data_IF_098963042993
#
_entry.id   IF_098963042993
#
_cell.length_a   1.000
_cell.length_b   1.000
_cell.length_c   1.000
_cell.angle_alpha   90.00
_cell.angle_beta   90.00
_cell.angle_gamma   90.00
#
_symmetry.space_group_name_H-M   'P 1'
#
loop_
_entity.id
_entity.type
_entity.pdbx_description
1 polymer ?
#
# COMPACT_ATOMS: atom_id res chain seq x y z
N UNK A 1 -43.29 47.98 -34.72
CA UNK A 1 -42.11 46.41 -34.57
C UNK A 1 -43.25 45.54 -34.97
N UNK A 2 -43.25 44.83 -35.80
CA UNK A 2 -44.77 44.02 -36.00
C UNK A 2 -45.28 43.22 -35.10
N UNK A 3 -46.56 43.00 -34.81
CA UNK A 3 -46.96 42.27 -33.47
C UNK A 3 -45.98 40.39 -33.35
N UNK A 4 -46.39 40.42 -34.96
CA UNK A 4 -45.70 38.83 -34.88
C UNK A 4 -44.24 38.72 -34.65
N UNK A 5 -43.45 40.31 -35.26
CA UNK A 5 -42.01 39.22 -34.34
C UNK A 5 -41.66 39.74 -32.71
N UNK A 6 -42.67 40.54 -32.35
CA UNK A 6 -43.05 40.07 -30.65
C UNK A 6 -43.05 39.02 -30.17
N UNK A 7 -44.34 38.42 -30.54
CA UNK A 7 -44.78 36.97 -30.58
C UNK A 7 -43.25 36.01 -30.48
N UNK A 8 -42.59 36.31 -31.90
CA UNK A 8 -41.79 35.16 -32.08
C UNK A 8 -40.40 35.07 -31.36
N UNK A 9 -40.21 36.95 -31.19
CA UNK A 9 -39.03 36.68 -29.76
C UNK A 9 -39.34 36.25 -28.81
N UNK A 10 -40.56 36.22 -28.05
CA UNK A 10 -41.02 35.84 -26.69
C UNK A 10 -41.12 34.10 -26.92
N UNK A 11 -41.74 33.26 -27.66
CA UNK A 11 -41.08 32.48 -28.50
C UNK A 11 -39.95 31.94 -28.28
N UNK A 12 -39.20 32.22 -29.00
CA UNK A 12 -37.82 31.47 -29.01
C UNK A 12 -37.28 32.06 -27.38
N UNK A 13 -37.25 32.76 -26.50
CA UNK A 13 -36.72 33.07 -25.58
C UNK A 13 -37.11 32.24 -24.26
N UNK A 14 -38.86 31.92 -24.76
CA UNK A 14 -39.23 30.68 -23.87
C UNK A 14 -38.76 29.55 -23.84
N UNK A 15 -38.28 29.00 -25.56
CA UNK A 15 -37.75 27.47 -25.80
C UNK A 15 -36.18 27.66 -25.23
N UNK A 16 -35.37 28.81 -25.23
CA UNK A 16 -34.22 28.78 -24.96
C UNK A 16 -34.04 28.37 -23.34
N UNK A 17 -35.09 29.02 -22.99
CA UNK A 17 -34.77 29.25 -21.37
C UNK A 17 -35.83 27.20 -21.08
N UNK A 18 -36.62 27.08 -21.74
CA UNK A 18 -36.97 25.59 -21.59
C UNK A 18 -35.90 24.61 -22.16
N UNK A 19 -34.94 24.66 -23.09
CA UNK A 19 -33.27 23.76 -22.95
C UNK A 19 -32.55 24.23 -21.94
N UNK A 20 -32.26 25.77 -21.54
CA UNK A 20 -31.31 25.31 -20.50
C UNK A 20 -31.83 24.38 -18.77
N UNK A 21 -33.32 24.73 -18.65
CA UNK A 21 -34.07 24.06 -17.88
C UNK A 21 -33.97 22.68 -17.97
N UNK A 22 -34.10 22.15 -19.31
CA UNK A 22 -33.75 20.37 -19.61
C UNK A 22 -32.08 19.91 -19.17
N UNK A 23 -31.59 21.12 -19.77
CA UNK A 23 -30.12 20.66 -19.60
C UNK A 23 -29.10 20.51 -18.21
N UNK A 24 -30.06 21.11 -16.72
CA UNK A 24 -30.03 21.98 -15.38
C UNK A 24 -30.37 20.55 -15.03
N UNK A 25 -31.77 20.00 -15.49
CA UNK A 25 -32.19 18.84 -14.59
C UNK A 25 -31.53 17.84 -15.11
N UNK A 26 -31.13 17.02 -15.83
CA UNK A 26 -30.37 16.00 -16.21
C UNK A 26 -29.22 15.42 -15.48
N UNK A 27 -28.63 16.92 -14.64
CA UNK A 27 -27.59 16.52 -13.62
C UNK A 27 -27.88 16.06 -12.23
N UNK A 28 -29.15 15.94 -12.17
CA UNK A 28 -29.53 15.54 -10.47
C UNK A 28 -30.14 14.40 -10.45
N UNK A 29 -29.36 13.19 -11.64
CA UNK A 29 -29.96 11.63 -11.43
C UNK A 29 -28.94 10.83 -11.48
N UNK A 30 -28.19 10.68 -11.27
CA UNK A 30 -27.21 9.72 -11.12
C UNK A 30 -25.71 9.79 -9.61
N UNK A 31 -26.14 8.89 -8.19
CA UNK A 31 -25.97 8.75 -7.09
C UNK A 31 -23.70 8.71 -7.52
N UNK A 32 -23.90 9.79 -6.59
CA UNK A 32 -22.28 9.87 -6.17
C UNK A 32 -21.58 8.72 -6.68
N UNK A 33 -20.74 8.45 -7.81
CA UNK A 33 -19.70 8.22 -8.21
C UNK A 33 -19.16 9.68 -8.96
N UNK A 34 -18.28 10.24 -7.55
CA UNK A 34 -17.92 11.74 -7.70
C UNK A 34 -16.52 10.57 -8.01
N UNK A 35 -15.96 10.62 -9.59
CA UNK A 35 -14.65 10.40 -10.00
C UNK A 35 -13.51 10.97 -9.22
N UNK A 36 -12.94 10.13 -8.59
CA UNK A 36 -11.77 10.90 -7.92
C UNK A 36 -10.92 11.67 -8.28
N UNK A 37 -10.94 13.01 -9.22
CA UNK A 37 -9.94 13.39 -10.43
C UNK A 37 -7.90 12.95 -9.13
N UNK A 38 -7.00 13.31 -10.45
CA UNK A 38 -5.79 12.69 -9.77
C UNK A 38 -5.69 13.81 -9.25
N UNK A 39 -5.90 14.62 -9.28
CA UNK A 39 -5.53 16.07 -8.46
C UNK A 39 -6.10 16.00 -7.13
N UNK A 40 -7.36 15.80 -6.64
CA UNK A 40 -7.60 15.64 -5.53
C UNK A 40 -7.19 14.47 -4.73
N UNK A 41 -6.66 14.77 -2.97
CA UNK A 41 -6.04 14.04 -1.95
C UNK A 41 -6.49 12.56 -2.14
N UNK A 42 -7.70 12.30 -1.69
CA UNK A 42 -8.37 11.08 -2.42
C UNK A 42 -8.28 10.03 -3.50
N UNK A 43 -8.15 11.05 -4.84
CA UNK A 43 -7.50 10.69 -5.67
C UNK A 43 -6.10 10.00 -5.91
N UNK A 44 -5.33 10.55 -5.46
CA UNK A 44 -3.75 9.98 -5.45
C UNK A 44 -3.71 9.24 -4.22
N UNK A 45 -4.48 9.59 -3.14
CA UNK A 45 -4.12 7.96 -2.42
C UNK A 45 -4.79 6.95 -3.27
N UNK A 46 -5.75 6.67 -4.20
CA UNK A 46 -6.44 6.12 -4.51
C UNK A 46 -5.47 5.32 -5.40
N UNK A 47 -4.80 5.89 -6.60
CA UNK A 47 -4.25 5.73 -7.57
C UNK A 47 -2.88 4.87 -6.83
N UNK A 48 -2.16 5.66 -5.65
CA UNK A 48 -1.24 5.02 -5.49
C UNK A 48 -1.67 3.82 -4.55
N UNK A 49 -2.68 3.29 -3.97
CA UNK A 49 -3.05 2.53 -3.81
C UNK A 49 -3.47 1.19 -5.30
N UNK A 50 -4.02 1.82 -6.04
CA UNK A 50 -4.11 0.80 -7.13
C UNK A 50 -2.90 0.58 -8.23
N UNK A 51 -2.12 1.33 -7.92
CA UNK A 51 -0.52 1.16 -8.84
C UNK A 51 0.26 0.31 -8.17
N UNK A 52 0.23 0.24 -7.22
CA UNK A 52 1.01 -0.72 -6.21
C UNK A 52 1.09 -2.02 -6.75
N UNK A 53 2.45 -2.54 -6.58
CA UNK A 53 2.53 -4.28 -7.69
C UNK A 53 3.87 -4.68 -6.42
N UNK A 54 3.86 -6.09 -6.77
CA UNK A 54 4.86 -6.45 -5.96
C UNK A 54 5.94 -6.77 -7.19
N UNK A 55 7.00 -6.16 -6.81
CA UNK A 55 8.54 -5.89 -7.74
C UNK A 55 9.51 -7.18 -7.66
N UNK A 56 9.94 -7.58 -8.05
CA UNK A 56 10.78 -8.99 -8.12
C UNK A 56 12.10 -8.88 -8.87
N UNK A 57 12.35 -7.77 -9.53
CA UNK A 57 13.74 -7.74 -10.40
C UNK A 57 13.79 -6.20 -10.07
N UNK A 58 15.28 -5.94 -9.59
CA UNK A 58 15.69 -4.79 -9.27
C UNK A 58 16.67 -4.21 -10.43
N UNK A 59 17.25 -2.95 -10.36
CA UNK A 59 18.09 -2.18 -11.26
C UNK A 59 19.40 -2.10 -10.33
N UNK A 60 20.52 -2.07 -10.83
CA UNK A 60 21.65 -1.66 -9.82
C UNK A 60 21.83 -0.14 -9.53
N UNK A 61 20.94 0.21 -8.88
CA UNK A 61 21.24 1.60 -8.21
C UNK A 61 20.62 1.39 -6.72
N UNK A 62 21.59 2.68 -6.13
CA UNK A 62 21.34 2.45 -4.93
C UNK A 62 20.25 3.04 -4.00
N UNK A 63 19.42 2.65 -2.69
CA UNK A 63 18.60 3.80 -2.46
C UNK A 63 19.27 4.16 -0.90
N UNK A 64 18.52 5.23 -0.99
CA UNK A 64 19.40 6.10 0.19
C UNK A 64 18.81 6.17 1.37
N UNK A 65 19.53 6.22 2.12
CA UNK A 65 19.49 6.49 4.03
C UNK A 65 17.92 6.96 3.93
N UNK A 66 18.18 7.81 3.97
CA UNK A 66 16.35 9.03 3.70
C UNK A 66 15.31 8.38 3.06
N UNK A 67 15.34 7.68 1.68
CA UNK A 67 14.30 7.01 1.58
C UNK A 67 14.16 5.80 2.49
N UNK A 68 14.87 5.16 2.85
CA UNK A 68 14.79 4.19 3.96
C UNK A 68 14.43 4.47 5.21
N UNK A 69 14.52 5.87 5.62
CA UNK A 69 14.05 6.49 6.75
C UNK A 69 12.41 6.81 6.72
N UNK A 70 12.44 7.19 5.38
CA UNK A 70 10.87 7.45 5.02
C UNK A 70 10.13 6.42 5.12
N UNK A 71 10.62 5.11 4.44
CA UNK A 71 9.69 4.11 4.48
C UNK A 71 9.67 3.42 5.93
N UNK A 72 10.38 3.79 6.90
CA UNK A 72 9.99 3.22 8.04
C UNK A 72 9.38 4.03 8.68
N UNK A 73 8.96 5.25 8.20
CA UNK A 73 8.34 6.53 9.21
C UNK A 73 7.01 6.02 8.82
N UNK A 74 6.90 5.62 7.41
CA UNK A 74 5.38 5.15 6.96
C UNK A 74 5.10 3.85 8.01
N UNK A 75 5.63 2.95 7.84
CA UNK A 75 5.24 1.63 8.13
C UNK A 75 4.67 1.76 9.54
N UNK A 76 5.60 2.98 10.86
CA UNK A 76 5.20 3.23 12.03
C UNK A 76 4.03 4.01 12.44
N UNK A 77 3.89 4.78 10.99
CA UNK A 77 2.41 5.20 11.26
C UNK A 77 0.84 4.61 11.41
N UNK A 78 1.23 3.03 11.16
CA UNK A 78 0.15 2.17 11.27
C UNK A 78 -0.28 2.06 11.94
N UNK A 79 -2.09 2.00 12.09
CA UNK A 79 -2.87 2.05 13.12
C UNK A 79 -2.09 0.39 13.90
N UNK A 80 -2.48 0.04 15.25
CA UNK A 80 -2.18 -0.84 16.43
C UNK A 80 -2.83 -0.79 17.65
N UNK A 81 -3.27 -2.27 17.62
CA UNK A 81 -3.84 -3.14 19.08
C UNK A 81 -3.81 -2.28 19.96
N UNK A 82 -4.32 -1.36 20.70
CA UNK A 82 -3.96 -0.83 21.96
C UNK A 82 -2.96 0.07 21.52
N UNK A 83 -2.36 0.44 21.12
CA UNK A 83 -1.03 1.22 21.04
C UNK A 83 -0.11 0.48 21.39
N UNK A 84 0.23 -0.84 21.25
CA UNK A 84 1.53 -1.44 21.91
C UNK A 84 2.45 -1.39 20.92
N UNK A 85 2.55 -1.39 19.65
CA UNK A 85 3.47 -1.06 18.83
C UNK A 85 4.41 -2.30 18.68
N UNK A 86 4.08 -3.22 18.69
CA UNK A 86 5.37 -4.11 18.93
C UNK A 86 6.09 -4.76 17.63
N UNK A 87 6.05 -3.60 16.42
CA UNK A 87 6.75 -3.69 15.32
C UNK A 87 8.14 -3.27 15.81
N UNK A 88 9.72 -4.35 15.51
CA UNK A 88 10.77 -4.06 15.28
C UNK A 88 11.10 -3.84 13.49
N UNK A 89 11.72 -3.44 13.45
CA UNK A 89 12.45 -3.37 11.94
C UNK A 89 14.23 -3.51 12.00
N UNK A 90 14.44 -4.35 11.42
CA UNK A 90 15.98 -4.50 11.03
C UNK A 90 16.49 -3.79 8.87
N UNK A 91 17.00 -3.57 9.39
CA UNK A 91 17.64 -2.61 7.72
C UNK A 91 18.76 -4.09 7.77
N UNK A 92 18.74 -4.28 6.68
CA UNK A 92 19.43 -5.03 5.70
C UNK A 92 19.95 -4.46 4.52
N UNK A 93 21.25 -3.76 4.09
CA UNK A 93 21.87 -3.29 3.34
C UNK A 93 23.49 -3.98 2.68
N UNK A 94 23.93 -4.81 3.69
CA UNK A 94 25.19 -5.91 3.65
C UNK A 94 24.55 -7.04 2.41
N UNK A 95 25.65 -6.83 1.49
CA UNK A 95 25.55 -8.14 0.17
C UNK A 95 25.27 -9.50 0.76
N UNK A 96 26.18 -9.58 1.97
CA UNK A 96 26.36 -10.84 2.37
C UNK A 96 25.20 -11.58 2.91
N UNK A 97 24.60 -10.61 3.82
CA UNK A 97 23.67 -10.70 4.53
C UNK A 97 22.38 -10.88 3.56
N UNK A 98 22.00 -10.48 2.45
CA UNK A 98 20.99 -10.58 1.33
C UNK A 98 21.13 -11.80 0.93
N UNK A 99 22.04 -11.87 0.42
CA UNK A 99 22.84 -13.14 -0.26
C UNK A 99 22.55 -14.19 0.52
N UNK A 100 22.87 -14.60 1.87
CA UNK A 100 22.47 -16.03 2.60
C UNK A 100 20.72 -15.75 3.11
N UNK A 101 20.35 -14.27 2.83
CA UNK A 101 18.75 -14.98 3.32
C UNK A 101 18.19 -15.32 1.56
N UNK A 102 18.67 -14.65 0.57
CA UNK A 102 18.56 -15.12 -0.79
C UNK A 102 18.18 -16.74 -0.66
N UNK A 103 19.61 -17.83 -0.26
CA UNK A 103 19.65 -18.96 -0.43
C UNK A 103 19.10 -19.57 0.38
N UNK A 104 18.60 -19.50 1.83
CA UNK A 104 18.01 -19.81 2.85
C UNK A 104 16.27 -19.76 2.39
N UNK A 105 15.68 -18.69 1.97
CA UNK A 105 14.11 -18.53 1.99
C UNK A 105 14.00 -18.62 0.62
N UNK A 106 12.28 -19.69 0.56
CA UNK A 106 11.84 -19.97 -0.59
C UNK A 106 12.01 -18.50 -1.51
N UNK A 107 11.33 -18.58 -2.45
CA UNK A 107 10.84 -17.33 -3.64
C UNK A 107 11.51 -16.12 -3.07
N UNK A 108 13.25 -15.97 -2.72
CA UNK A 108 13.14 -14.72 -2.08
C UNK A 108 14.39 -14.39 -3.02
N UNK A 109 15.22 -14.72 -4.11
CA UNK A 109 16.07 -14.77 -4.99
C UNK A 109 16.64 -13.54 -5.18
N UNK A 110 15.19 -12.51 -5.23
CA UNK A 110 15.09 -10.95 -5.93
C UNK A 110 16.29 -10.25 -4.84
N UNK A 111 16.60 -10.84 -3.78
CA UNK A 111 17.51 -10.12 -2.83
C UNK A 111 18.67 -10.30 -3.53
N UNK A 112 19.46 -11.09 -4.06
CA UNK A 112 20.60 -10.97 -4.90
C UNK A 112 20.13 -9.91 -6.07
N UNK A 113 19.53 -9.45 -6.28
CA UNK A 113 19.74 -7.48 -6.85
C UNK A 113 18.75 -6.18 -6.20
N UNK A 114 18.25 -6.92 -4.96
CA UNK A 114 17.54 -5.86 -4.28
C UNK A 114 18.55 -4.55 -3.59
N UNK A 115 18.57 -3.69 -3.55
CA UNK A 115 19.31 -2.19 -2.98
C UNK A 115 19.53 -2.84 -1.34
N UNK A 116 18.29 -3.18 -0.73
CA UNK A 116 18.32 -3.37 0.51
C UNK A 116 16.94 -4.08 0.82
N UNK A 117 16.98 -4.48 2.20
CA UNK A 117 15.98 -5.59 2.85
C UNK A 117 15.26 -4.63 3.98
N UNK A 118 14.16 -4.57 3.83
CA UNK A 118 13.57 -4.83 5.65
C UNK A 118 12.33 -5.60 6.15
N UNK A 119 13.22 -6.17 7.32
CA UNK A 119 12.42 -7.44 8.09
C UNK A 119 11.67 -6.54 8.79
N UNK A 120 10.63 -7.05 9.07
CA UNK A 120 9.43 -6.59 9.94
C UNK A 120 9.24 -7.55 11.22
N UNK A 121 9.41 -7.26 11.94
CA UNK A 121 9.92 -8.49 12.79
C UNK A 121 8.18 -7.79 13.95
N UNK A 122 7.82 -8.89 14.59
CA UNK A 122 7.28 -9.11 16.29
C UNK A 122 7.84 -8.71 16.96
N UNK A 123 7.81 -8.06 18.23
CA UNK A 123 8.42 -8.29 19.20
C UNK A 123 7.71 -8.74 20.20
N UNK A 124 7.89 -9.54 21.42
CA UNK A 124 6.50 -11.18 21.96
C UNK A 124 7.36 -10.58 23.34
N UNK A 125 8.02 -9.54 23.59
CA UNK A 125 8.37 -8.75 25.14
C UNK A 125 7.38 -7.68 25.26
N UNK A 126 6.98 -7.31 24.57
CA UNK A 126 5.81 -6.22 24.25
C UNK A 126 4.56 -6.97 24.86
N UNK A 127 4.39 -6.39 26.46
CA UNK A 127 3.13 -7.03 26.70
C UNK A 127 1.91 -5.96 26.94
N UNK A 128 1.04 -6.25 27.21
CA UNK A 128 -0.44 -5.43 27.60
C UNK A 128 -0.60 -5.09 29.21
N UNK A 129 -1.22 -4.59 29.58
CA UNK A 129 -1.58 -4.62 31.53
C UNK A 129 -1.47 -5.52 32.48
N UNK A 130 -1.58 -6.83 31.68
CA UNK A 130 -1.66 -8.00 32.46
C UNK A 130 -0.48 -8.73 31.84
N UNK A 131 0.39 -8.78 31.09
CA UNK A 131 1.70 -8.61 31.32
C UNK A 131 1.82 -10.28 29.97
N UNK A 132 0.57 -10.23 29.07
CA UNK A 132 0.37 -10.75 27.93
C UNK A 132 1.13 -10.51 26.62
N UNK A 133 1.62 -10.76 25.92
CA UNK A 133 1.90 -10.79 24.51
C UNK A 133 1.06 -9.86 24.02
N UNK A 134 1.19 -8.82 22.86
CA UNK A 134 0.44 -8.92 22.02
C UNK A 134 -0.01 -10.08 20.84
N UNK A 135 -1.45 -10.46 20.80
CA UNK A 135 -1.91 -11.83 19.92
C UNK A 135 -2.12 -10.85 18.64
N UNK A 136 -2.40 -9.76 18.62
CA UNK A 136 -2.36 -8.95 17.27
C UNK A 136 -1.37 -8.34 16.45
N UNK A 137 -0.12 -8.43 17.30
CA UNK A 137 1.13 -8.45 16.51
C UNK A 137 1.49 -8.79 14.62
N UNK A 138 0.60 -10.06 14.77
CA UNK A 138 0.96 -10.12 13.16
C UNK A 138 -0.22 -9.15 12.04
N UNK A 139 -1.32 -8.84 12.72
CA UNK A 139 -1.80 -7.71 12.10
C UNK A 139 -1.18 -6.32 12.38
N UNK A 140 -0.86 -5.48 13.72
CA UNK A 140 0.02 -4.65 13.56
C UNK A 140 1.10 -4.38 12.79
N UNK A 141 1.92 -5.62 12.49
CA UNK A 141 3.06 -5.62 11.58
C UNK A 141 2.35 -5.75 9.98
N UNK A 142 1.63 -6.37 9.86
CA UNK A 142 1.21 -7.16 8.50
C UNK A 142 0.60 -4.65 8.20
N UNK A 143 -0.05 -4.40 8.74
CA UNK A 143 -0.69 -2.91 8.63
C UNK A 143 0.73 -2.28 7.92
N UNK A 144 1.82 -2.13 9.45
CA UNK A 144 2.61 -1.71 9.29
C UNK A 144 3.69 -1.73 7.60
N UNK A 145 3.63 -3.12 7.17
CA UNK A 145 4.21 -3.80 6.19
C UNK A 145 3.47 -3.24 4.98
N UNK A 146 2.22 -2.77 5.17
CA UNK A 146 1.39 -2.09 3.85
C UNK A 146 1.60 -1.14 3.54
N UNK A 147 1.49 -0.47 4.98
CA UNK A 147 2.13 1.18 4.60
C UNK A 147 3.49 1.60 4.03
N UNK A 148 4.76 0.34 4.67
CA UNK A 148 5.86 0.80 3.84
C UNK A 148 5.64 0.26 2.22
N UNK A 149 5.07 -0.60 1.82
CA UNK A 149 4.58 -1.23 0.17
C UNK A 149 4.45 -0.12 0.14
N UNK A 150 3.51 0.70 -0.08
CA UNK A 150 2.43 1.68 -0.60
C UNK A 150 3.44 3.08 -0.59
N UNK A 151 4.58 3.27 0.47
CA UNK A 151 5.67 4.04 0.87
C UNK A 151 6.41 4.07 -0.60
N UNK A 152 7.13 2.64 -0.76
CA UNK A 152 7.63 2.23 -1.57
C UNK A 152 7.38 2.64 -3.00
N UNK A 153 5.81 2.28 -3.18
CA UNK A 153 5.31 2.77 -4.84
C UNK A 153 5.12 4.30 -4.95
N UNK A 154 5.01 5.09 -4.00
CA UNK A 154 4.71 6.20 -4.27
C UNK A 154 6.32 7.33 -4.39
N UNK A 155 7.32 6.52 -3.89
CA UNK A 155 8.71 7.11 -4.51
C UNK A 155 9.00 6.56 -5.22
N UNK A 156 8.40 5.85 -6.33
CA UNK A 156 9.15 4.68 -7.25
C UNK A 156 9.99 3.90 -7.10
N UNK A 157 9.67 3.43 -6.03
CA UNK A 157 10.54 2.29 -5.73
C UNK A 157 9.87 0.80 -5.70
N UNK A 158 10.25 -0.67 -5.68
CA UNK A 158 9.90 -1.70 -6.10
C UNK A 158 10.16 -2.37 -4.67
N UNK A 159 8.73 -3.12 -4.52
CA UNK A 159 9.20 -3.79 -2.97
C UNK A 159 8.34 -4.95 -3.16
N UNK A 160 8.48 -6.12 -2.38
CA UNK A 160 7.49 -7.47 -2.44
C UNK A 160 7.21 -7.91 -1.00
N UNK A 161 6.13 -8.40 -0.62
CA UNK A 161 6.05 -9.01 0.37
C UNK A 161 6.46 -10.28 0.25
N UNK A 162 7.67 -10.88 1.10
CA UNK A 162 8.56 -12.42 1.09
C UNK A 162 7.83 -12.59 2.39
N UNK A 163 6.93 -14.18 2.51
CA UNK A 163 6.54 -14.33 4.12
C UNK A 163 7.26 -15.05 4.78
N UNK A 164 7.50 -14.91 6.00
CA UNK A 164 8.36 -15.63 6.66
C UNK A 164 7.74 -16.43 8.05
N UNK A 165 6.99 -15.56 8.82
CA UNK A 165 5.72 -16.17 10.07
C UNK A 165 4.35 -16.54 9.06
N UNK A 166 4.18 -17.87 9.02
CA UNK A 166 4.12 -18.54 10.11
C UNK A 166 4.81 -20.21 10.23
N UNK A 167 5.82 -19.81 9.04
CA UNK A 167 6.81 -20.99 8.80
C UNK A 167 7.98 -21.00 9.42
N UNK A 168 8.17 -22.25 9.88
CA UNK A 168 9.14 -22.59 10.97
C UNK A 168 10.50 -22.81 10.71
N UNK A 169 10.63 -23.22 9.00
CA UNK A 169 11.90 -23.25 8.86
C UNK A 169 12.82 -21.60 8.17
N UNK A 170 11.66 -21.20 7.56
CA UNK A 170 11.96 -19.53 7.23
C UNK A 170 12.12 -18.38 8.52
N UNK A 171 11.61 -18.92 9.80
CA UNK A 171 11.55 -18.23 11.29
C UNK A 171 12.99 -18.46 11.27
N UNK A 172 13.46 -20.14 11.21
CA UNK A 172 15.07 -20.34 11.65
C UNK A 172 15.86 -19.68 11.17
N UNK A 173 15.61 -19.95 9.45
CA UNK A 173 16.40 -19.10 8.79
C UNK A 173 16.92 -17.88 8.63
N UNK A 174 15.96 -17.31 8.72
CA UNK A 174 16.05 -15.36 8.82
C UNK A 174 16.76 -15.43 10.48
N UNK A 175 16.29 -15.62 11.67
CA UNK A 175 16.80 -15.77 12.85
C UNK A 175 17.82 -16.42 13.05
N UNK A 176 18.32 -17.19 12.56
CA UNK A 176 20.09 -17.65 12.08
C UNK A 176 21.02 -16.51 11.60
N UNK A 177 20.23 -16.21 10.71
CA UNK A 177 20.86 -15.29 9.45
C UNK A 177 21.07 -13.80 10.00
N UNK A 178 20.49 -13.51 10.85
CA UNK A 178 20.21 -11.97 11.44
C UNK A 178 20.62 -11.82 12.94
N UNK A 179 21.32 -13.03 13.49
CA UNK A 179 21.37 -12.82 14.57
C UNK A 179 19.99 -12.76 15.63
N UNK A 180 18.61 -12.54 15.56
CA UNK A 180 17.81 -11.67 16.17
C UNK A 180 17.33 -12.88 17.34
N UNK A 181 16.81 -11.98 18.20
CA UNK A 181 16.94 -12.49 19.82
C UNK A 181 15.57 -13.73 19.31
N UNK A 182 15.70 -14.52 20.67
CA UNK A 182 14.09 -15.60 20.98
C UNK A 182 13.33 -14.54 21.04
N UNK A 183 12.66 -13.13 21.64
CA UNK A 183 11.49 -12.60 21.62
C UNK A 183 10.97 -11.90 19.90
N UNK A 184 12.00 -11.59 19.56
CA UNK A 184 11.87 -11.35 18.59
C UNK A 184 11.53 -11.85 16.99
N UNK A 185 10.31 -12.36 16.78
CA UNK A 185 9.66 -12.73 15.43
C UNK A 185 9.25 -12.10 14.29
N UNK A 186 10.40 -12.74 12.95
CA UNK A 186 10.00 -11.69 11.65
C UNK A 186 8.58 -12.27 10.97
N UNK A 187 7.89 -11.40 10.83
CA UNK A 187 6.63 -11.92 9.94
C UNK A 187 6.91 -11.60 8.34
N UNK A 188 8.24 -10.76 7.97
CA UNK A 188 8.14 -10.83 6.01
C UNK A 188 9.65 -10.43 5.95
N UNK A 189 9.99 -10.16 4.79
CA UNK A 189 11.28 -9.66 4.67
C UNK A 189 10.63 -9.19 3.41
N UNK A 190 11.14 -7.67 3.31
CA UNK A 190 10.70 -6.99 2.33
C UNK A 190 12.21 -6.06 1.13
N UNK A 191 11.98 -7.28 0.10
CA UNK A 191 13.32 -6.43 -1.07
C UNK A 191 13.21 -5.17 -1.40
N UNK A 192 13.66 -4.38 -1.45
CA UNK A 192 13.86 -2.54 -2.07
C UNK A 192 14.42 -2.27 -2.65
N UNK A 193 14.16 -1.88 -3.73
CA UNK A 193 15.12 -1.40 -4.45
C UNK A 193 14.40 -0.31 -6.06
N UNK A 194 14.85 -0.14 -6.72
CA UNK A 194 14.68 0.55 -7.82
C UNK A 194 13.90 -0.45 -8.94
N UNK A 195 12.46 -0.60 -9.64
CA UNK A 195 12.37 -1.36 -10.65
C UNK A 195 13.31 -1.54 -11.90
N UNK A 196 12.97 -3.32 -12.52
CA UNK A 196 13.74 -3.12 -13.64
C UNK A 196 13.10 -3.40 -14.47
N UNK A 197 12.44 -2.79 -15.52
CA UNK A 197 11.37 -3.56 -16.57
C UNK A 197 10.32 -2.45 -16.14
N UNK A 198 9.23 -2.83 -16.97
CA UNK A 198 7.95 -1.95 -16.61
C UNK A 198 7.18 -3.04 -15.49
N UNK A 199 6.86 -3.68 -14.46
CA UNK A 199 5.95 -4.07 -13.70
C UNK A 199 4.49 -3.60 -13.74
N UNK A 200 3.33 -4.70 -13.94
CA UNK A 200 2.14 -3.97 -14.02
C UNK A 200 1.49 -3.99 -12.73
N UNK A 201 0.70 -3.26 -11.96
CA UNK A 201 -0.13 -3.93 -11.28
C UNK A 201 -1.51 -4.60 -11.64
N UNK A 202 -1.85 -5.43 -10.67
CA UNK A 202 -3.44 -6.54 -10.74
C UNK A 202 -4.23 -5.89 -10.77
N UNK A 203 -5.80 -5.81 -11.52
CA UNK A 203 -7.06 -5.67 -11.17
C UNK A 203 -7.59 -6.87 -9.90
N UNK A 204 -7.78 -6.68 -8.94
CA UNK A 204 -8.30 -7.36 -7.83
C UNK A 204 -9.38 -7.20 -7.58
N UNK A 205 -10.46 -5.89 -8.09
CA UNK A 205 -11.46 -5.96 -7.57
C UNK A 205 -12.71 -6.83 -8.49
N UNK A 206 -13.60 -7.19 -6.99
CA UNK A 206 -14.27 -8.50 -7.20
C UNK A 206 -15.66 -7.81 -6.42
N UNK A 207 -17.03 -7.20 -7.18
CA UNK A 207 -18.12 -7.04 -6.37
C UNK A 207 -18.78 -8.24 -5.59
N UNK A 208 -18.27 -9.88 -5.53
CA UNK A 208 -18.83 -11.02 -5.41
C UNK A 208 -18.43 -10.59 -3.82
N UNK A 209 -17.46 -10.23 -3.20
CA UNK A 209 -16.91 -10.18 -1.70
C UNK A 209 -17.17 -9.58 -1.14
N UNK A 210 -18.56 -8.32 -1.66
CA UNK A 210 -19.20 -7.32 -0.99
C UNK A 210 -20.56 -7.55 -0.77
N UNK A 211 -20.70 -7.79 0.67
CA UNK A 211 -21.96 -7.68 1.49
C UNK A 211 -22.37 -6.58 1.84
N UNK A 212 -23.84 -6.54 1.90
CA UNK A 212 -24.21 -4.88 2.39
C UNK A 212 -24.94 -5.52 3.89
N UNK A 213 -25.00 -5.14 4.81
CA UNK A 213 -25.80 -5.25 6.01
C UNK A 213 -26.21 -6.92 6.48
N UNK A 214 -26.45 -7.59 5.36
CA UNK A 214 -25.71 -9.21 6.10
C UNK A 214 -24.87 -10.07 5.04
N UNK A 215 -24.51 -11.19 5.26
CA UNK A 215 -23.73 -12.02 4.21
C UNK A 215 -24.83 -12.84 3.12
#
# INVERSE_FOLDING_TARGET
>A
MNRYKIVSLVLAIALLASLTHLMVSQDEGHGCAKKCSAESKSGVVLQNILSRKSVRSFADRPVSREQIDTLLRAAMAAPTGRDMRPWKFVVVEGRAEMDSLAQRLPYAKMLTEAAAAIIVCGDMSVTDSHGKPSTNWTFDCSAATENLLLMAEAMGLGAVWTGVHPYEERLVAVKSALGLPEHIVPLNVIPIGYPKGEPHPKDKYDASNIHYNRW
#
